data_IF_808054098804
#
_entry.id   IF_808054098804
#
_cell.length_a   1.000
_cell.length_b   1.000
_cell.length_c   1.000
_cell.angle_alpha   90.00
_cell.angle_beta   90.00
_cell.angle_gamma   90.00
#
_symmetry.space_group_name_H-M   'P 1'
#
loop_
_entity.id
_entity.type
_entity.pdbx_description
1 polymer ?
#
# COMPACT_ATOMS: atom_id res chain seq x y z
N UNK A 1 14.62 -6.11 12.20
CA UNK A 1 13.20 -6.68 12.67
C UNK A 1 12.62 -6.40 14.02
N UNK A 2 12.86 -5.40 14.44
CA UNK A 2 12.67 -5.16 15.97
C UNK A 2 10.91 -3.72 16.02
N UNK A 3 11.63 -2.90 14.96
CA UNK A 3 10.90 -1.47 14.91
C UNK A 3 9.34 -2.21 14.58
N UNK A 4 8.88 -3.30 13.92
CA UNK A 4 6.80 -3.50 14.06
C UNK A 4 6.42 -3.90 15.62
N UNK A 5 7.63 -4.30 16.68
CA UNK A 5 6.76 -4.02 17.70
C UNK A 5 7.07 -3.30 18.47
N UNK A 6 7.40 -2.02 18.33
CA UNK A 6 7.38 -0.79 19.23
C UNK A 6 6.06 -0.24 18.76
N UNK A 7 5.70 0.13 17.18
CA UNK A 7 4.66 0.17 17.21
C UNK A 7 3.19 -0.23 17.53
N UNK A 8 3.36 -1.42 18.12
CA UNK A 8 2.23 -2.27 18.08
C UNK A 8 2.18 -2.21 20.24
N UNK A 9 2.90 -1.87 20.92
CA UNK A 9 3.43 -1.16 22.40
C UNK A 9 2.68 0.12 22.61
N UNK A 10 2.86 1.28 21.17
CA UNK A 10 2.53 2.61 21.85
C UNK A 10 1.26 2.92 21.68
N UNK A 11 0.59 1.98 20.30
CA UNK A 11 -1.06 1.67 20.11
C UNK A 11 -1.20 1.09 21.56
N UNK A 12 -0.93 0.15 22.18
CA UNK A 12 -0.88 -0.36 23.56
C UNK A 12 -1.11 0.36 24.58
N UNK A 13 -0.79 1.66 24.95
CA UNK A 13 -0.47 2.16 26.31
C UNK A 13 -1.38 3.89 25.79
N UNK A 14 -2.01 4.10 25.05
CA UNK A 14 -3.30 4.72 24.77
C UNK A 14 -4.67 4.51 24.60
N UNK A 15 -4.61 3.66 25.21
CA UNK A 15 -6.07 2.63 24.86
C UNK A 15 -6.32 2.15 26.27
N UNK A 16 -6.39 2.90 27.75
CA UNK A 16 -6.90 2.06 28.52
C UNK A 16 -8.19 1.82 28.54
N UNK A 17 -8.99 0.72 28.19
CA UNK A 17 -10.21 0.72 28.43
C UNK A 17 -10.47 -0.73 27.05
N UNK A 18 -10.33 -1.85 27.56
CA UNK A 18 -10.95 -3.77 26.79
C UNK A 18 -10.27 -3.59 25.47
N UNK A 19 -9.41 -4.59 25.72
CA UNK A 19 -8.65 -5.48 24.62
C UNK A 19 -10.10 -6.42 25.08
N UNK A 20 -10.98 -6.10 23.53
CA UNK A 20 -11.96 -7.35 23.58
C UNK A 20 -11.23 -8.39 22.62
N UNK A 21 -11.46 -9.66 23.36
CA UNK A 21 -10.91 -11.17 22.32
C UNK A 21 -11.90 -10.98 21.40
N UNK A 22 -12.60 -10.31 21.45
CA UNK A 22 -13.19 -10.54 19.63
C UNK A 22 -13.33 -9.82 18.68
N UNK A 23 -12.92 -8.49 18.92
CA UNK A 23 -11.92 -7.78 18.36
C UNK A 23 -10.36 -8.17 17.77
N UNK A 24 -9.62 -8.98 18.74
CA UNK A 24 -8.74 -9.51 18.52
C UNK A 24 -8.74 -10.69 17.32
N UNK A 25 -10.10 -11.78 18.27
CA UNK A 25 -10.17 -12.66 17.19
C UNK A 25 -10.73 -12.61 15.67
N UNK A 26 -11.46 -11.20 15.37
CA UNK A 26 -11.99 -10.86 14.18
C UNK A 26 -11.00 -9.71 13.30
N UNK A 27 -9.86 -9.59 14.12
CA UNK A 27 -8.24 -8.52 13.20
C UNK A 27 -7.56 -9.71 13.21
N UNK A 28 -7.57 -11.22 13.76
CA UNK A 28 -6.75 -12.11 13.18
C UNK A 28 -7.66 -13.32 11.62
N UNK A 29 -8.72 -12.76 11.76
CA UNK A 29 -9.82 -13.36 10.72
C UNK A 29 -9.22 -12.65 9.75
N UNK A 30 -9.93 -11.27 10.06
CA UNK A 30 -9.69 -10.77 8.61
C UNK A 30 -7.41 -10.67 7.68
N UNK A 31 -7.06 -10.64 8.37
CA UNK A 31 -5.59 -10.66 8.15
C UNK A 31 -5.73 -12.10 7.18
N UNK A 32 -6.00 -13.13 8.08
CA UNK A 32 -5.92 -14.68 7.50
C UNK A 32 -6.66 -14.74 5.97
N UNK A 33 -8.07 -14.12 5.94
CA UNK A 33 -8.91 -13.82 4.87
C UNK A 33 -8.36 -12.98 3.61
N UNK A 34 -6.77 -11.62 3.97
CA UNK A 34 -6.33 -10.70 3.05
C UNK A 34 -5.45 -12.00 2.81
N UNK A 35 -4.88 -12.88 3.33
CA UNK A 35 -3.76 -13.32 2.61
C UNK A 35 -4.42 -14.63 1.85
N UNK A 36 -5.37 -15.50 2.02
CA UNK A 36 -5.76 -16.38 1.17
C UNK A 36 -6.27 -15.28 -0.15
N UNK A 37 -7.20 -14.36 0.11
CA UNK A 37 -7.11 -13.10 -1.05
C UNK A 37 -6.03 -12.98 -2.09
N UNK A 38 -5.41 -12.22 -1.25
CA UNK A 38 -3.39 -12.24 -1.88
C UNK A 38 -2.75 -13.76 -2.36
N UNK A 39 -3.22 -14.85 -2.48
CA UNK A 39 -2.49 -15.68 -3.11
C UNK A 39 -3.58 -16.16 -4.21
N UNK A 40 -4.81 -15.56 -4.11
CA UNK A 40 -5.53 -15.95 -5.48
C UNK A 40 -5.22 -14.66 -6.16
N UNK A 41 -5.31 -13.08 -6.11
CA UNK A 41 -5.44 -12.04 -6.95
C UNK A 41 -3.88 -12.27 -6.99
N UNK A 42 -2.83 -11.86 -6.88
CA UNK A 42 -1.24 -12.07 -6.88
C UNK A 42 -0.98 -12.56 -8.31
N UNK A 43 -1.16 -13.80 -8.60
CA UNK A 43 -0.49 -14.40 -9.63
C UNK A 43 -1.69 -14.34 -11.07
N UNK A 44 -3.26 -13.55 -10.23
CA UNK A 44 -4.18 -13.01 -11.55
C UNK A 44 -3.31 -11.74 -12.29
N UNK A 45 -3.14 -10.96 -11.88
CA UNK A 45 -2.34 -9.92 -11.56
C UNK A 45 -1.16 -9.90 -12.36
N UNK A 46 -0.06 -10.44 -11.70
CA UNK A 46 1.27 -10.57 -12.42
C UNK A 46 1.30 -10.77 -13.82
N UNK A 47 -0.12 -12.16 -14.14
CA UNK A 47 -0.16 -12.78 -15.41
C UNK A 47 -0.96 -11.30 -16.44
N UNK A 48 -1.15 -10.59 -16.03
CA UNK A 48 -2.21 -9.48 -16.78
C UNK A 48 -0.72 -8.67 -17.04
N UNK A 49 0.31 -8.62 -16.84
CA UNK A 49 1.79 -7.64 -16.54
C UNK A 49 1.85 -6.87 -16.01
N UNK A 50 0.93 -6.54 -14.70
CA UNK A 50 0.16 -5.48 -13.81
C UNK A 50 1.10 -6.40 -12.21
N UNK A 51 1.25 -5.27 -11.41
CA UNK A 51 1.53 -6.06 -9.43
C UNK A 51 0.23 -5.31 -8.74
N UNK A 52 0.47 -6.21 -7.89
CA UNK A 52 -0.32 -5.88 -6.58
C UNK A 52 0.01 -4.37 -6.13
N UNK A 53 -0.52 -3.83 -5.89
CA UNK A 53 -0.44 -2.34 -4.66
C UNK A 53 -0.55 -2.49 -3.26
N UNK A 54 -1.61 -2.98 -3.34
CA UNK A 54 -2.52 -3.22 -1.49
C UNK A 54 -3.75 -3.66 -1.94
N UNK A 55 -4.52 -4.63 -0.91
CA UNK A 55 -5.45 -4.63 -0.79
C UNK A 55 -6.37 -4.62 0.13
N UNK A 56 -7.51 -3.68 0.71
CA UNK A 56 -8.37 -3.58 1.51
C UNK A 56 -9.70 -3.96 1.02
N UNK A 57 -10.14 -4.38 2.93
CA UNK A 57 -11.41 -5.02 2.90
C UNK A 57 -12.21 -3.89 3.67
N UNK A 58 -13.74 -2.89 3.27
CA UNK A 58 -13.71 -1.72 3.62
C UNK A 58 -15.31 -2.26 4.19
N UNK A 59 -16.01 -2.13 5.22
CA UNK A 59 -17.31 -1.59 5.41
C UNK A 59 -17.64 -3.01 6.01
N UNK A 60 -18.90 -3.60 6.36
CA UNK A 60 -19.34 -4.55 6.92
C UNK A 60 -20.66 -5.21 6.06
N UNK A 61 -20.81 -5.95 6.43
CA UNK A 61 -22.45 -7.54 5.88
C UNK A 61 -22.60 -7.08 4.33
N UNK A 62 -23.54 -7.00 3.96
CA UNK A 62 -23.92 -6.07 2.89
C UNK A 62 -23.19 -5.05 1.83
N UNK A 63 -22.53 -4.26 2.63
CA UNK A 63 -21.51 -3.11 2.37
C UNK A 63 -20.53 -3.36 2.22
N UNK A 64 -20.13 -4.57 2.21
CA UNK A 64 -18.59 -4.92 2.19
C UNK A 64 -17.96 -4.67 0.85
N UNK A 65 -16.49 -3.80 0.71
CA UNK A 65 -15.94 -3.97 -0.70
C UNK A 65 -15.05 -4.40 -0.62
N UNK A 66 -14.15 -5.14 -1.01
CA UNK A 66 -12.98 -5.21 -1.51
C UNK A 66 -12.32 -4.53 -2.37
N UNK A 67 -11.37 -3.71 -2.13
CA UNK A 67 -10.78 -2.60 -3.26
C UNK A 67 -9.45 -3.78 -3.64
N UNK A 68 -9.23 -3.95 -4.25
CA UNK A 68 -7.59 -3.83 -5.20
C UNK A 68 -6.91 -2.91 -6.12
N UNK A 69 -6.29 -2.87 -5.29
CA UNK A 69 -4.86 -1.60 -6.17
C UNK A 69 -3.86 -2.48 -6.85
N UNK A 70 -3.99 -1.92 -7.82
CA UNK A 70 -3.21 -2.48 -9.27
C UNK A 70 -2.30 -1.23 -9.78
N UNK A 71 -0.76 -1.72 -10.55
CA UNK A 71 -0.39 -0.70 -11.02
C UNK A 71 0.61 -1.36 -12.34
N UNK A 72 1.47 -0.71 -13.25
CA UNK A 72 1.82 -1.48 -13.86
C UNK A 72 3.74 -0.07 -14.13
N UNK A 73 4.34 -0.93 -14.81
CA UNK A 73 5.64 0.23 -14.87
C UNK A 73 5.27 0.99 -15.32
N UNK A 74 4.39 1.37 -17.09
CA UNK A 74 4.12 2.27 -17.68
C UNK A 74 3.21 3.45 -17.36
N UNK A 75 2.37 2.80 -16.28
CA UNK A 75 1.14 3.50 -15.76
C UNK A 75 -0.20 2.63 -15.80
N UNK A 76 -1.20 2.29 -15.60
CA UNK A 76 -2.26 1.46 -16.04
C UNK A 76 -2.96 2.07 -16.29
N UNK A 77 -4.23 1.92 -17.30
CA UNK A 77 -5.17 2.52 -18.30
C UNK A 77 -6.40 1.91 -17.36
N UNK A 78 -7.59 2.52 -17.93
CA UNK A 78 -8.87 1.94 -16.91
C UNK A 78 -9.55 0.80 -17.95
N UNK A 79 -8.81 0.59 -19.35
CA UNK A 79 -9.34 -0.88 -19.71
C UNK A 79 -8.61 -2.12 -19.27
N UNK A 80 -6.81 -1.91 -18.39
CA UNK A 80 -6.55 -2.80 -18.01
C UNK A 80 -7.23 -3.18 -16.62
N UNK A 81 -7.29 -2.05 -15.94
CA UNK A 81 -8.41 -2.26 -14.72
C UNK A 81 -9.31 -3.25 -14.76
N UNK A 82 -9.95 -2.66 -15.53
CA UNK A 82 -11.31 -3.45 -16.25
C UNK A 82 -10.99 -5.09 -16.13
N UNK A 83 -10.01 -5.26 -17.34
CA UNK A 83 -9.55 -6.80 -17.83
C UNK A 83 -9.49 -7.92 -16.58
N UNK A 84 -8.31 -6.75 -15.99
CA UNK A 84 -8.04 -7.52 -13.99
C UNK A 84 -9.32 -7.54 -13.31
N UNK A 85 -10.24 -6.88 -13.33
CA UNK A 85 -11.12 -6.87 -12.43
C UNK A 85 -12.22 -7.93 -13.17
N UNK A 86 -12.35 -8.45 -13.54
CA UNK A 86 -13.10 -9.17 -14.70
C UNK A 86 -12.61 -10.92 -13.91
N UNK A 87 -11.07 -11.06 -14.37
CA UNK A 87 -10.24 -12.19 -14.26
C UNK A 87 -10.73 -12.51 -13.03
N UNK A 88 -10.27 -11.59 -11.51
CA UNK A 88 -10.36 -11.27 -10.38
C UNK A 88 -11.54 -11.85 -9.74
N UNK A 89 -12.83 -11.15 -10.48
CA UNK A 89 -14.32 -11.75 -10.55
C UNK A 89 -14.24 -13.26 -10.43
N UNK A 90 -13.86 -13.67 -11.95
CA UNK A 90 -14.51 -14.92 -12.22
C UNK A 90 -13.55 -15.61 -11.14
N UNK A 91 -12.47 -15.53 -10.65
CA UNK A 91 -11.86 -16.60 -9.39
C UNK A 91 -11.99 -16.64 -8.27
N UNK A 92 -12.52 -15.53 -7.37
CA UNK A 92 -13.07 -15.09 -6.44
C UNK A 92 -14.44 -16.27 -6.73
N UNK A 93 -15.06 -16.07 -7.76
CA UNK A 93 -16.58 -16.67 -8.22
C UNK A 93 -15.96 -18.30 -7.88
N UNK A 94 -15.51 -19.23 -8.05
CA UNK A 94 -14.69 -20.32 -8.11
C UNK A 94 -14.06 -20.58 -6.75
N UNK A 95 -13.28 -19.97 -6.07
CA UNK A 95 -12.86 -19.76 -4.81
C UNK A 95 -13.48 -19.58 -3.80
N UNK A 96 -14.76 -18.57 -4.15
CA UNK A 96 -15.24 -18.18 -2.99
C UNK A 96 -15.03 -18.04 -1.57
N UNK A 97 -13.63 -17.37 -1.55
CA UNK A 97 -13.06 -16.26 -0.39
C UNK A 97 -13.75 -15.81 1.44
N UNK A 98 -14.55 -15.11 0.24
CA UNK A 98 -15.39 -14.11 0.98
C UNK A 98 -16.98 -14.27 1.35
N UNK A 99 -17.26 -14.91 2.51
CA UNK A 99 -18.47 -15.55 3.00
C UNK A 99 -19.62 -14.06 2.83
N UNK A 100 -20.72 -14.37 1.98
CA UNK A 100 -21.58 -13.31 1.58
C UNK A 100 -21.56 -12.36 0.80
N UNK A 101 -22.65 -11.62 0.47
CA UNK A 101 -22.47 -10.76 -1.23
C UNK A 101 -21.28 -9.29 -0.46
N UNK A 102 -20.08 -9.06 -1.50
CA UNK A 102 -19.60 -7.74 -1.62
C UNK A 102 -19.05 -7.15 -2.76
N UNK A 103 -18.85 -5.71 -2.77
CA UNK A 103 -18.85 -5.31 -3.95
C UNK A 103 -17.56 -5.30 -4.44
N UNK A 104 -16.51 -5.82 -5.26
CA UNK A 104 -15.03 -5.49 -6.06
C UNK A 104 -14.60 -4.13 -6.69
N UNK A 105 -13.95 -3.46 -6.75
CA UNK A 105 -13.61 -2.61 -6.76
C UNK A 105 -12.04 -2.35 -7.10
N UNK A 106 -11.55 -2.40 -8.55
CA UNK A 106 -10.10 -2.88 -9.27
C UNK A 106 -9.87 -1.13 -9.73
N UNK A 107 -8.64 -0.71 -9.03
CA UNK A 107 -7.90 0.47 -9.58
C UNK A 107 -6.90 0.56 -9.46
N UNK A 108 -6.20 2.06 -10.02
CA UNK A 108 -4.78 2.51 -9.47
C UNK A 108 -5.13 3.38 -8.35
N UNK A 109 -3.44 2.88 -7.54
CA UNK A 109 -3.32 3.74 -5.97
C UNK A 109 -4.21 5.18 -6.71
N UNK A 110 -3.68 6.01 -7.43
CA UNK A 110 -3.95 7.08 -7.73
C UNK A 110 -2.77 8.19 -7.31
N UNK A 111 -3.06 9.12 -7.68
CA UNK A 111 -2.10 10.40 -7.40
C UNK A 111 -2.50 11.06 -5.48
N UNK A 112 -1.45 10.71 -5.17
CA UNK A 112 -1.19 11.35 -3.70
C UNK A 112 -1.57 10.21 -2.63
N UNK A 113 -1.74 9.07 -3.17
CA UNK A 113 -2.09 7.82 -2.05
C UNK A 113 -0.39 7.39 -1.39
N UNK A 114 -0.46 7.31 -0.23
CA UNK A 114 0.82 7.05 -0.16
C UNK A 114 1.19 5.42 -0.56
N UNK A 115 2.78 5.56 -0.84
CA UNK A 115 3.17 4.26 -1.36
C UNK A 115 3.12 3.33 -0.75
N UNK A 116 2.83 1.87 -1.03
CA UNK A 116 3.25 0.76 -0.19
C UNK A 116 3.91 -0.35 -0.43
N UNK A 117 4.22 -0.20 -1.89
CA UNK A 117 5.70 -1.77 -2.85
C UNK A 117 6.71 -0.85 -2.78
N UNK A 118 7.85 -1.24 -2.89
CA UNK A 118 8.95 -0.26 -3.29
C UNK A 118 8.68 -0.09 -4.87
N UNK A 119 8.48 -0.75 -5.99
CA UNK A 119 8.01 -0.88 -7.51
C UNK A 119 7.72 0.64 -7.48
N UNK A 120 6.62 1.06 -6.82
CA UNK A 120 6.14 2.78 -6.86
C UNK A 120 6.83 3.57 -7.00
N UNK A 121 7.91 3.58 -5.99
CA UNK A 121 9.39 4.59 -6.08
C UNK A 121 10.00 4.52 -7.79
N UNK A 122 10.24 2.98 -7.89
CA UNK A 122 11.40 3.08 -9.52
C UNK A 122 9.69 3.66 -10.47
N UNK A 123 8.55 3.03 -10.24
CA UNK A 123 8.14 3.54 -11.23
C UNK A 123 8.13 5.20 -11.16
N UNK A 124 7.73 5.59 -10.35
CA UNK A 124 7.80 7.58 -9.93
C UNK A 124 9.28 8.11 -9.76
N UNK A 125 10.42 7.35 -10.67
CA UNK A 125 11.56 8.27 -11.27
C UNK A 125 11.26 9.42 -11.75
N UNK A 126 11.74 10.51 -11.52
CA UNK A 126 11.39 11.79 -12.29
C UNK A 126 10.22 12.22 -11.91
N UNK A 127 9.82 12.01 -10.85
CA UNK A 127 8.72 13.04 -10.48
C UNK A 127 8.66 13.32 -9.21
N UNK A 128 8.09 14.24 -8.81
CA UNK A 128 7.67 14.81 -7.37
C UNK A 128 7.42 14.00 -6.39
N UNK A 129 7.97 14.15 -5.18
CA UNK A 129 7.18 13.06 -4.26
C UNK A 129 7.20 14.49 -2.79
N UNK A 130 6.41 14.37 -2.14
CA UNK A 130 6.11 14.45 -0.69
C UNK A 130 6.78 13.21 0.04
N UNK A 131 8.01 13.22 0.92
CA UNK A 131 8.45 12.68 1.73
C UNK A 131 8.36 12.66 3.41
N UNK A 132 7.84 11.94 3.98
CA UNK A 132 8.27 12.15 5.28
C UNK A 132 8.94 10.96 5.87
N UNK A 133 10.22 11.19 6.75
CA UNK A 133 11.04 10.66 7.05
C UNK A 133 11.88 10.29 8.27
N UNK A 134 12.02 9.54 9.16
CA UNK A 134 12.52 9.97 10.57
C UNK A 134 14.25 10.25 10.29
N UNK A 135 14.48 11.24 10.71
CA UNK A 135 15.84 11.99 10.43
C UNK A 135 16.63 10.90 11.86
N UNK A 136 17.75 10.73 11.67
CA UNK A 136 18.79 9.50 12.03
C UNK A 136 19.49 10.42 13.55
N UNK A 137 19.88 11.59 12.91
CA UNK A 137 20.46 12.27 14.30
C UNK A 137 19.73 12.81 15.30
N UNK A 138 18.78 13.40 15.13
CA UNK A 138 17.56 13.48 15.93
C UNK A 138 16.28 13.46 16.63
N UNK A 139 15.76 11.91 15.79
CA UNK A 139 14.49 11.06 15.89
C UNK A 139 13.71 11.86 16.06
N UNK A 140 13.32 12.95 14.55
CA UNK A 140 12.86 14.05 14.23
C UNK A 140 11.78 13.38 13.24
N UNK A 141 10.53 13.93 12.94
CA UNK A 141 9.83 13.38 12.14
C UNK A 141 9.90 14.86 11.27
N UNK A 142 10.41 14.81 9.50
CA UNK A 142 10.77 15.90 9.00
C UNK A 142 9.99 15.20 7.71
N UNK A 143 9.18 16.28 6.93
CA UNK A 143 8.49 16.46 5.71
C UNK A 143 9.49 17.19 4.55
N UNK A 144 9.65 16.97 3.29
CA UNK A 144 10.20 16.96 2.46
C UNK A 144 9.69 17.09 0.95
N UNK A 145 9.96 17.92 0.56
CA UNK A 145 9.28 17.58 -1.28
C UNK A 145 10.23 18.14 -1.94
N UNK A 146 10.78 16.97 -3.09
CA UNK A 146 11.81 16.76 -3.69
C UNK A 146 11.30 15.92 -5.15
N UNK A 147 12.49 16.24 -6.11
CA UNK A 147 12.24 15.03 -7.40
C UNK A 147 13.21 13.68 -6.86
N UNK A 148 12.48 12.82 -7.33
CA UNK A 148 12.86 11.35 -7.17
C UNK A 148 13.94 11.57 -8.03
N UNK A 149 15.23 11.19 -7.88
CA UNK A 149 16.34 11.13 -8.70
C UNK A 149 16.44 9.51 -9.26
N UNK A 150 16.49 8.49 -8.06
CA UNK A 150 17.10 7.47 -8.35
C UNK A 150 16.36 6.74 -6.61
N UNK A 151 15.93 5.42 -7.19
CA UNK A 151 15.43 4.39 -6.07
C UNK A 151 16.01 3.24 -6.62
N UNK A 152 16.78 2.04 -5.93
CA UNK A 152 17.24 0.92 -5.93
C UNK A 152 16.25 -0.01 -4.71
N UNK A 153 16.88 -1.24 -4.14
CA UNK A 153 16.34 -1.91 -3.23
C UNK A 153 16.59 -1.33 -2.20
N UNK A 154 17.78 -0.45 -1.32
CA UNK A 154 17.55 -0.34 -0.19
C UNK A 154 17.26 1.36 0.05
N UNK A 155 17.70 2.32 -0.83
CA UNK A 155 17.49 3.62 -0.52
C UNK A 155 16.43 4.59 -1.85
N UNK A 156 16.33 5.43 -1.64
CA UNK A 156 15.69 6.65 -2.68
C UNK A 156 16.46 7.87 -2.18
N UNK A 157 17.17 8.26 -3.63
CA UNK A 157 17.98 9.73 -3.82
C UNK A 157 16.37 11.01 -4.23
N UNK A 158 16.55 11.78 -3.03
CA UNK A 158 15.83 13.05 -3.31
C UNK A 158 16.51 14.45 -4.23
N UNK A 159 16.56 14.80 -4.84
CA UNK A 159 16.76 16.50 -5.06
C UNK A 159 15.64 17.15 -4.83
N UNK A 160 16.23 17.84 -3.69
CA UNK A 160 15.41 18.86 -3.03
C UNK A 160 16.11 20.52 -3.94
N UNK A 161 15.52 21.95 -3.60
CA UNK A 161 16.16 22.44 -4.77
C UNK A 161 17.58 22.62 -5.06
N UNK A 162 18.79 23.02 -3.58
CA UNK A 162 19.71 22.83 -4.53
C UNK A 162 20.78 21.85 -3.47
N UNK A 163 19.84 20.56 -3.07
CA UNK A 163 20.62 19.70 -2.25
C UNK A 163 19.93 18.52 -2.45
N UNK A 164 20.71 17.28 -2.73
CA UNK A 164 20.41 16.04 -2.79
C UNK A 164 20.56 15.13 -1.61
N UNK A 165 19.41 14.57 -1.23
CA UNK A 165 19.50 13.74 0.06
C UNK A 165 19.45 12.00 -0.50
N UNK A 166 19.85 11.53 0.56
CA UNK A 166 19.45 9.64 0.52
C UNK A 166 18.63 9.23 1.55
N UNK A 167 17.64 8.54 1.19
CA UNK A 167 16.62 8.15 2.46
C UNK A 167 16.53 6.74 2.15
N UNK A 168 16.71 5.80 3.39
CA UNK A 168 16.86 4.26 3.26
C UNK A 168 15.82 4.38 3.43
N UNK A 169 15.08 2.98 2.88
CA UNK A 169 13.78 2.75 3.06
C UNK A 169 12.97 3.01 4.46
N UNK A 170 13.69 2.34 5.24
CA UNK A 170 13.57 2.48 7.01
C UNK A 170 13.44 3.21 7.36
N UNK A 171 13.90 4.75 6.82
CA UNK A 171 13.84 6.22 7.36
C UNK A 171 12.60 6.79 6.87
N UNK A 172 11.68 5.68 6.04
CA UNK A 172 10.92 6.46 5.02
C UNK A 172 9.30 6.27 6.02
N UNK A 173 8.87 7.18 6.72
CA UNK A 173 7.24 6.86 7.56
C UNK A 173 6.34 6.77 5.81
N UNK A 174 6.20 7.84 5.33
CA UNK A 174 5.43 7.77 3.92
C UNK A 174 6.21 8.47 2.99
N UNK A 175 5.83 8.20 1.80
CA UNK A 175 5.93 8.65 0.57
C UNK A 175 4.95 8.68 -0.29
N UNK A 176 4.64 10.11 -0.67
CA UNK A 176 3.61 9.88 -2.60
C UNK A 176 4.01 10.67 -3.09
N UNK A 177 3.31 10.62 -4.19
CA UNK A 177 3.60 11.48 -5.50
C UNK A 177 2.72 12.71 -5.24
N UNK A 178 3.68 13.88 -5.86
CA UNK A 178 3.25 15.56 -5.67
C UNK A 178 2.91 16.04 -6.90
N UNK A 179 1.64 16.49 -7.39
CA UNK A 179 1.40 17.37 -8.26
C UNK A 179 2.42 19.04 -7.97
N UNK A 180 2.97 19.28 -8.87
CA UNK A 180 3.93 20.64 -8.85
C UNK A 180 2.98 21.57 -9.93
N UNK A 181 2.03 22.69 -9.47
CA UNK A 181 1.60 23.47 -10.33
C UNK A 181 1.76 24.33 -10.69
#
# INVERSE_FOLDING_TARGET
MEFRFGFFIFLKNQISGLYDPLFFLIMLNLEELKSKLREIIVPIVENSGAYLVDLNLKGVGKKLTLEVFVDTDDGITINECEKISKLISDALDVYDPIPGSYRLEVSSPGVGNPFKVKRQYITNIGRFLRVKYLREDSQQVVEVMGRLVSADDDKIELELKDVKIILRYEQIIEAKTEIVW
#
